data_IF_748206260393
#
_entry.id   IF_748206260393
#
_cell.length_a   1.000
_cell.length_b   1.000
_cell.length_c   1.000
_cell.angle_alpha   90.00
_cell.angle_beta   90.00
_cell.angle_gamma   90.00
#
_symmetry.space_group_name_H-M   'P 1'
#
loop_
_entity.id
_entity.type
_entity.pdbx_description
1 polymer ?
#
# COMPACT_ATOMS: atom_id res chain seq x y z
N UNK A 1 -55.31 9.06 52.50
CA UNK A 1 -55.09 8.44 50.67
C UNK A 1 -54.20 9.47 50.13
N UNK A 2 -53.82 10.86 50.35
CA UNK A 2 -53.26 11.59 49.03
C UNK A 2 -51.87 11.30 49.59
N UNK A 3 -51.47 11.19 50.64
CA UNK A 3 -49.57 10.96 50.96
C UNK A 3 -49.05 9.57 49.90
N UNK A 4 -49.69 8.74 50.84
CA UNK A 4 -49.42 7.17 50.18
C UNK A 4 -49.98 7.43 48.66
N UNK A 5 -50.86 7.83 47.65
CA UNK A 5 -50.66 8.45 46.29
C UNK A 5 -49.44 8.88 45.84
N UNK A 6 -49.06 9.84 46.56
CA UNK A 6 -47.93 10.86 46.28
C UNK A 6 -46.31 10.13 46.33
N UNK A 7 -46.49 9.51 47.04
CA UNK A 7 -45.39 8.42 47.58
C UNK A 7 -44.75 7.45 46.47
N UNK A 8 -46.16 6.51 46.23
CA UNK A 8 -45.81 5.91 45.18
C UNK A 8 -45.12 6.29 43.83
N UNK A 9 -45.97 7.58 43.15
CA UNK A 9 -45.84 8.33 41.97
C UNK A 9 -44.13 9.00 42.11
N UNK A 10 -43.86 9.06 43.45
CA UNK A 10 -42.23 9.45 43.61
C UNK A 10 -41.26 8.37 43.18
N UNK A 11 -41.38 7.23 44.30
CA UNK A 11 -40.74 5.58 43.70
C UNK A 11 -41.14 5.53 42.13
N UNK A 12 -42.11 5.49 41.70
CA UNK A 12 -42.27 5.22 40.77
C UNK A 12 -41.16 6.11 39.37
N UNK A 13 -41.38 7.14 39.72
CA UNK A 13 -40.36 8.55 38.64
C UNK A 13 -39.07 8.19 39.32
N UNK A 14 -38.39 7.62 39.88
CA UNK A 14 -37.14 7.38 40.76
C UNK A 14 -36.56 5.78 39.98
N UNK A 15 -37.63 5.20 40.10
CA UNK A 15 -37.06 3.51 39.31
C UNK A 15 -37.29 4.27 37.73
N UNK A 16 -38.00 5.31 37.47
CA UNK A 16 -37.94 5.67 35.93
C UNK A 16 -36.30 6.06 35.35
N UNK A 17 -36.20 7.23 36.53
CA UNK A 17 -34.81 8.12 36.78
C UNK A 17 -33.44 7.06 36.59
N UNK A 18 -33.83 6.06 37.23
CA UNK A 18 -32.51 4.73 37.42
C UNK A 18 -32.72 3.67 35.88
N UNK A 19 -33.48 3.87 35.64
CA UNK A 19 -33.82 2.53 34.38
C UNK A 19 -33.21 4.06 33.07
N UNK A 20 -33.70 4.80 33.20
CA UNK A 20 -33.06 5.84 32.44
C UNK A 20 -30.97 6.10 32.45
N UNK A 21 -30.71 5.68 33.29
CA UNK A 21 -29.38 5.76 33.77
C UNK A 21 -28.98 4.49 33.22
N UNK A 22 -29.35 3.85 33.48
CA UNK A 22 -28.81 2.47 32.55
C UNK A 22 -28.29 2.00 31.37
N UNK A 23 -28.60 2.56 30.63
CA UNK A 23 -28.50 2.90 29.09
C UNK A 23 -27.68 3.98 28.38
N UNK A 24 -26.36 4.48 28.96
CA UNK A 24 -25.38 5.33 28.12
C UNK A 24 -24.06 5.09 29.00
N UNK A 25 -23.83 4.10 29.49
CA UNK A 25 -22.11 3.92 29.25
C UNK A 25 -22.27 3.20 27.83
N UNK A 26 -21.92 3.82 26.59
CA UNK A 26 -21.43 3.43 25.92
C UNK A 26 -20.31 3.08 25.79
N UNK A 27 -19.53 1.96 26.49
CA UNK A 27 -18.49 1.92 26.52
C UNK A 27 -18.07 1.47 24.74
N UNK A 28 -17.47 2.54 24.49
CA UNK A 28 -16.88 2.52 23.01
C UNK A 28 -15.88 1.24 23.01
N UNK A 29 -16.27 -0.10 22.19
CA UNK A 29 -15.08 -1.16 22.90
C UNK A 29 -13.94 -0.81 22.55
N UNK A 30 -13.15 -0.96 23.18
CA UNK A 30 -11.77 -0.33 23.21
C UNK A 30 -10.72 -1.42 21.95
N UNK A 31 -10.38 -1.08 21.11
CA UNK A 31 -9.83 -1.63 19.85
C UNK A 31 -8.18 -1.91 20.53
N UNK A 32 -7.95 -3.00 21.38
CA UNK A 32 -6.70 -3.09 21.26
C UNK A 32 -5.89 -3.37 19.66
N UNK A 33 -4.36 -3.39 19.50
CA UNK A 33 -3.89 -3.45 18.61
C UNK A 33 -4.28 -4.93 18.38
N UNK A 34 -3.79 -5.53 16.88
CA UNK A 34 -3.78 -6.91 16.43
C UNK A 34 -2.16 -7.18 16.53
N UNK A 35 -2.35 -8.54 16.34
CA UNK A 35 -0.91 -8.98 16.05
C UNK A 35 -0.39 -9.87 15.00
N UNK A 36 0.57 -10.26 14.12
CA UNK A 36 0.57 -11.96 13.58
C UNK A 36 1.89 -11.55 13.01
N UNK A 37 2.48 -12.27 13.17
CA UNK A 37 4.28 -12.32 12.63
C UNK A 37 5.17 -11.70 13.22
N UNK A 38 5.52 -11.00 12.34
CA UNK A 38 6.88 -9.59 12.45
C UNK A 38 6.19 -8.38 12.79
N UNK A 39 4.65 -8.30 12.53
CA UNK A 39 3.80 -6.99 12.37
C UNK A 39 3.26 -7.42 14.07
N UNK A 40 3.75 -6.84 15.20
CA UNK A 40 3.08 -6.70 16.47
C UNK A 40 2.40 -5.33 16.86
N UNK A 41 1.94 -4.56 15.72
CA UNK A 41 0.83 -3.56 16.29
C UNK A 41 0.02 -3.21 15.06
N UNK A 42 -0.98 -4.24 14.87
CA UNK A 42 -1.71 -3.57 13.91
C UNK A 42 -3.38 -3.34 14.31
N UNK A 43 -2.95 -1.99 14.50
CA UNK A 43 -4.11 -0.71 14.46
C UNK A 43 -4.79 0.21 13.33
N UNK A 44 -6.03 0.67 13.14
CA UNK A 44 -6.89 1.29 12.64
C UNK A 44 -5.86 1.93 11.56
N UNK A 45 -5.78 2.44 10.26
CA UNK A 45 -7.17 1.48 9.65
C UNK A 45 -7.05 -0.19 9.64
N UNK A 46 -6.11 -0.38 9.51
CA UNK A 46 -5.61 -2.24 9.33
C UNK A 46 -6.29 -2.86 10.45
N UNK A 47 -6.72 -4.05 9.80
CA UNK A 47 -7.85 -5.20 10.61
C UNK A 47 -7.34 -6.42 10.03
N UNK A 48 -7.09 -7.46 11.11
CA UNK A 48 -7.14 -8.64 10.31
C UNK A 48 -8.56 -9.49 10.45
N UNK A 49 -8.63 -10.43 9.15
CA UNK A 49 -9.55 -10.95 9.06
C UNK A 49 -9.70 -11.85 10.44
N UNK A 50 -11.11 -11.71 11.10
CA UNK A 50 -11.45 -11.97 12.35
C UNK A 50 -11.39 -10.97 13.61
N UNK A 51 -11.00 -9.96 13.21
CA UNK A 51 -11.06 -8.58 13.98
C UNK A 51 -12.53 -8.44 14.11
N UNK A 52 -12.57 -7.61 15.48
CA UNK A 52 -14.41 -7.11 15.48
C UNK A 52 -14.21 -6.27 14.35
N UNK A 53 -15.45 -5.76 13.93
CA UNK A 53 -15.49 -5.50 12.83
C UNK A 53 -15.81 -3.67 12.61
N UNK A 54 -15.72 -2.97 14.11
CA UNK A 54 -15.56 -1.66 14.47
C UNK A 54 -13.99 -1.36 14.69
N UNK A 55 -13.16 -2.64 14.50
CA UNK A 55 -11.58 -2.41 14.89
C UNK A 55 -11.08 -2.83 13.59
N UNK A 56 -11.11 -1.44 12.38
CA UNK A 56 -10.35 -1.05 11.62
C UNK A 56 -11.26 -1.19 10.96
N UNK A 57 -10.85 -0.66 9.63
CA UNK A 57 -11.70 -0.39 7.68
C UNK A 57 -11.54 -1.62 7.08
N UNK A 58 -12.52 -2.25 6.72
CA UNK A 58 -12.48 -3.59 6.42
C UNK A 58 -11.92 -3.28 4.61
N UNK A 59 -11.54 -2.05 3.88
CA UNK A 59 -11.07 -1.49 2.98
C UNK A 59 -9.43 -2.01 3.05
N UNK A 60 -8.77 -2.05 4.43
CA UNK A 60 -7.79 -1.91 4.49
C UNK A 60 -7.16 -4.06 5.93
N UNK A 61 -7.84 -4.65 5.35
CA UNK A 61 -8.29 -6.03 6.17
C UNK A 61 -6.74 -6.90 5.18
N UNK A 62 -5.89 -7.13 6.15
CA UNK A 62 -5.07 -8.54 6.47
C UNK A 62 -5.36 -9.30 6.65
N UNK A 63 -4.19 -10.19 5.77
CA UNK A 63 -4.22 -11.81 6.34
C UNK A 63 -3.66 -12.51 6.89
N UNK A 64 -3.81 -12.88 8.26
CA UNK A 64 -2.52 -13.89 8.98
C UNK A 64 -2.73 -15.60 8.42
N UNK A 65 -2.03 -15.61 7.85
CA UNK A 65 -1.63 -17.41 7.46
C UNK A 65 -0.37 -17.40 7.99
N UNK A 66 -0.37 -18.75 8.68
CA UNK A 66 0.68 -19.57 9.02
C UNK A 66 2.24 -18.36 10.11
N UNK A 67 1.37 -17.17 10.82
CA UNK A 67 2.54 -16.21 10.98
C UNK A 67 2.77 -15.23 10.00
N UNK A 68 2.29 -15.09 8.86
CA UNK A 68 2.95 -13.95 7.97
C UNK A 68 1.72 -13.34 7.70
N UNK A 69 2.07 -12.43 8.09
CA UNK A 69 0.91 -11.11 7.46
C UNK A 69 0.89 -11.12 6.08
N UNK A 70 -0.12 -10.85 5.04
CA UNK A 70 -0.30 -10.53 4.03
C UNK A 70 -1.03 -10.10 3.78
N UNK A 71 -1.19 -9.35 2.46
CA UNK A 71 -1.67 -8.06 1.88
C UNK A 71 -2.44 -8.63 0.53
N UNK A 72 -3.47 -8.57 0.45
CA UNK A 72 -3.86 -8.88 -1.14
C UNK A 72 -4.34 -7.52 -2.08
N UNK A 73 -3.69 -7.35 -3.07
CA UNK A 73 -3.77 -6.22 -4.15
C UNK A 73 -4.33 -6.25 -5.51
N UNK A 74 -5.42 -6.72 -5.81
CA UNK A 74 -6.20 -7.08 -7.73
C UNK A 74 -5.21 -8.37 -7.25
N UNK A 75 -5.76 -9.25 -6.23
CA UNK A 75 -6.30 -10.55 -6.21
C UNK A 75 -4.76 -11.10 -6.40
N UNK A 76 -2.96 -10.85 -5.79
CA UNK A 76 -1.95 -10.78 -5.81
C UNK A 76 -1.56 -10.89 -3.88
N UNK A 77 -1.07 -11.55 -3.90
CA UNK A 77 -0.44 -11.61 -2.11
C UNK A 77 0.86 -11.24 -2.07
N UNK A 78 1.00 -10.37 -0.90
CA UNK A 78 2.32 -9.77 -1.15
C UNK A 78 2.19 -10.30 0.72
N UNK A 79 3.11 -10.21 1.48
CA UNK A 79 4.17 -10.08 3.01
C UNK A 79 4.37 -8.99 3.03
N UNK A 80 3.73 -8.73 4.11
CA UNK A 80 3.76 -7.02 5.00
C UNK A 80 5.36 -7.12 5.70
N UNK A 81 5.94 -6.40 5.11
CA UNK A 81 7.31 -6.26 6.11
C UNK A 81 7.47 -5.43 7.29
N UNK A 82 6.39 -4.32 6.66
CA UNK A 82 6.76 -3.13 7.62
C UNK A 82 5.08 -2.19 7.95
N UNK A 83 4.62 -1.75 8.65
CA UNK A 83 3.62 -0.60 8.80
C UNK A 83 4.51 0.60 9.51
N UNK A 84 4.02 1.61 8.85
CA UNK A 84 4.68 3.06 9.36
C UNK A 84 3.63 3.72 9.40
N UNK A 85 2.66 4.04 10.71
CA UNK A 85 2.01 4.87 11.14
C UNK A 85 2.43 6.38 11.03
N UNK A 86 3.64 6.90 11.28
CA UNK A 86 4.30 8.13 11.11
C UNK A 86 4.02 8.78 9.83
N UNK A 87 4.36 7.83 8.72
CA UNK A 87 4.10 8.45 6.87
C UNK A 87 3.02 7.81 6.50
N UNK A 88 2.48 6.78 7.13
CA UNK A 88 1.30 6.68 6.79
C UNK A 88 1.34 5.26 5.59
N UNK A 89 2.93 4.41 5.68
CA UNK A 89 3.45 3.49 4.37
C UNK A 89 3.44 2.32 5.16
N UNK A 90 2.76 1.05 3.95
CA UNK A 90 2.81 -0.31 4.69
C UNK A 90 4.09 -0.58 3.29
N UNK A 91 4.79 -1.48 3.92
CA UNK A 91 5.87 -1.92 2.96
C UNK A 91 5.64 -3.35 2.98
N UNK A 92 6.08 -3.79 1.22
CA UNK A 92 5.26 -5.18 0.56
C UNK A 92 6.36 -5.66 -0.07
N UNK A 93 6.37 -6.76 -0.04
CA UNK A 93 7.54 -8.01 -0.81
C UNK A 93 6.11 -8.66 -1.55
N UNK A 94 6.55 -8.90 -2.96
CA UNK A 94 5.87 -10.19 -3.71
C UNK A 94 6.02 -11.45 -2.79
N UNK A 95 4.92 -12.05 -2.53
CA UNK A 95 5.19 -13.90 -2.06
C UNK A 95 5.60 -14.24 -2.68
N UNK A 96 5.53 -14.33 -4.06
CA UNK A 96 6.25 -15.38 -5.37
C UNK A 96 7.52 -15.25 -5.30
N UNK A 97 8.25 -13.73 -4.58
CA UNK A 97 9.87 -14.07 -4.54
C UNK A 97 9.98 -15.27 -3.52
N UNK A 98 10.97 -16.23 -4.03
CA UNK A 98 11.58 -17.20 -3.24
C UNK A 98 13.33 -16.39 -2.85
N UNK A 99 13.61 -17.31 -1.75
CA UNK A 99 14.78 -16.71 -1.61
C UNK A 99 15.94 -17.75 -2.10
N UNK A 100 15.98 -17.90 -3.40
CA UNK A 100 16.76 -17.77 -4.33
C UNK A 100 17.62 -17.26 -5.21
N UNK A 101 18.48 -17.45 -6.26
CA UNK A 101 19.06 -16.59 -6.64
C UNK A 101 19.16 -15.60 -7.57
N UNK A 102 17.31 -16.25 -7.95
CA UNK A 102 17.02 -15.65 -9.39
C UNK A 102 15.68 -15.21 -9.53
N UNK A 103 14.84 -15.64 -8.30
CA UNK A 103 13.38 -15.21 -8.18
C UNK A 103 12.89 -13.75 -8.29
N UNK A 104 12.20 -13.73 -9.75
CA UNK A 104 11.59 -12.90 -10.54
C UNK A 104 9.97 -12.88 -10.01
N UNK A 105 9.31 -12.05 -9.58
CA UNK A 105 8.28 -11.63 -9.84
C UNK A 105 7.51 -12.30 -10.91
N UNK A 106 6.46 -12.85 -11.05
CA UNK A 106 6.01 -13.71 -11.99
C UNK A 106 4.86 -12.94 -13.21
N UNK A 107 4.86 -11.60 -12.74
CA UNK A 107 3.77 -10.93 -13.79
C UNK A 107 4.45 -9.37 -13.65
N UNK A 108 4.43 -8.54 -14.49
CA UNK A 108 5.08 -7.21 -14.10
C UNK A 108 3.90 -6.50 -13.26
N UNK A 109 4.38 -5.40 -12.62
CA UNK A 109 3.83 -4.61 -11.64
C UNK A 109 2.91 -3.15 -12.97
N UNK A 110 3.17 -3.45 -14.32
CA UNK A 110 2.78 -2.39 -15.40
C UNK A 110 1.45 -2.28 -15.38
N UNK A 111 0.68 -3.70 -14.91
CA UNK A 111 -0.79 -3.48 -14.60
C UNK A 111 -1.51 -2.71 -13.63
N UNK A 112 -1.12 -2.11 -12.72
CA UNK A 112 -1.07 -1.61 -11.65
C UNK A 112 -0.89 -0.14 -11.65
N UNK A 113 -2.30 0.54 -12.11
CA UNK A 113 -2.10 1.99 -12.03
C UNK A 113 -2.99 2.11 -10.86
N UNK A 114 -2.51 2.25 -9.68
CA UNK A 114 -2.94 2.87 -8.58
C UNK A 114 -3.42 4.19 -8.34
N UNK A 115 -3.44 4.46 -9.77
CA UNK A 115 -5.11 5.86 -9.90
C UNK A 115 -5.98 5.65 -9.53
N UNK A 116 -6.50 3.77 -9.44
CA UNK A 116 -7.84 2.93 -9.39
C UNK A 116 -7.73 2.36 -7.81
N UNK A 117 -6.23 2.20 -7.19
CA UNK A 117 -5.84 1.26 -6.23
C UNK A 117 -6.58 1.94 -5.01
N UNK A 118 -8.12 2.24 -4.98
CA UNK A 118 -8.52 2.74 -3.69
C UNK A 118 -8.28 1.11 -2.42
N UNK A 119 -7.62 1.33 -1.01
CA UNK A 119 -7.20 2.61 -0.79
C UNK A 119 -6.15 3.20 -0.71
N UNK A 120 -5.26 2.49 -1.53
CA UNK A 120 -3.63 3.02 -1.41
C UNK A 120 -2.95 3.80 -2.88
N UNK A 121 -1.94 3.85 -2.29
CA UNK A 121 -1.48 5.01 -3.58
C UNK A 121 0.08 4.92 -3.20
N UNK A 122 1.07 5.32 -4.58
CA UNK A 122 2.19 5.15 -4.61
C UNK A 122 2.70 6.50 -3.77
N UNK A 123 2.03 7.47 -3.52
CA UNK A 123 2.54 8.72 -3.01
C UNK A 123 2.73 8.70 -1.45
N UNK A 124 3.32 9.38 -0.92
CA UNK A 124 3.64 9.77 0.44
C UNK A 124 3.38 11.43 0.82
N UNK A 125 3.00 11.66 2.13
CA UNK A 125 2.84 13.04 2.17
C UNK A 125 4.35 13.57 2.85
N UNK A 126 4.83 15.05 2.48
CA UNK A 126 5.79 15.09 3.18
C UNK A 126 5.67 16.58 3.00
N UNK A 127 6.04 16.73 4.57
CA UNK A 127 5.43 18.56 5.34
C UNK A 127 7.35 19.08 4.85
N UNK A 128 6.72 20.22 3.84
CA UNK A 128 8.16 21.34 4.21
C UNK A 128 8.27 21.80 4.84
N UNK A 129 9.71 22.59 4.44
CA UNK A 129 9.81 23.78 5.95
C UNK A 129 8.92 24.83 6.22
N UNK A 130 8.16 25.18 5.18
CA UNK A 130 7.53 26.33 5.03
C UNK A 130 5.63 26.13 4.98
N UNK A 131 5.56 24.13 5.27
CA UNK A 131 4.39 23.58 6.05
C UNK A 131 3.49 23.74 4.82
N UNK A 132 4.11 24.17 3.49
CA UNK A 132 3.14 23.27 2.57
C UNK A 132 3.41 21.80 2.31
N UNK A 133 2.28 21.03 1.81
CA UNK A 133 2.58 19.74 1.72
C UNK A 133 2.54 19.45 0.20
N UNK A 134 3.47 18.60 -0.03
CA UNK A 134 4.27 18.14 -1.06
C UNK A 134 3.55 16.44 -1.08
N UNK A 135 3.50 15.69 -2.75
CA UNK A 135 3.61 14.44 -2.31
C UNK A 135 5.09 14.00 -3.17
N UNK A 136 5.19 13.09 -2.89
CA UNK A 136 7.03 11.87 -3.14
C UNK A 136 6.20 10.88 -3.63
N UNK A 137 6.45 10.48 -4.45
CA UNK A 137 6.18 8.80 -4.62
C UNK A 137 7.65 8.26 -3.36
N UNK A 138 6.58 7.30 -3.33
CA UNK A 138 7.42 6.27 -1.86
C UNK A 138 8.47 5.39 -2.91
N UNK A 139 8.23 4.82 -4.17
CA UNK A 139 8.78 4.08 -4.70
C UNK A 139 9.47 4.44 -5.93
N UNK A 140 10.37 3.44 -6.39
CA UNK A 140 11.21 3.52 -7.66
C UNK A 140 10.62 2.38 -9.01
N UNK A 141 10.68 2.43 -9.98
CA UNK A 141 10.63 1.17 -10.98
C UNK A 141 11.52 0.86 -11.53
N UNK A 142 11.97 -0.72 -11.44
CA UNK A 142 12.57 -1.44 -12.02
C UNK A 142 12.47 -2.04 -13.36
N UNK A 143 12.95 -1.57 -14.45
CA UNK A 143 12.45 -2.23 -15.67
C UNK A 143 13.24 -2.99 -15.90
N UNK A 144 13.06 -4.44 -15.97
CA UNK A 144 13.89 -5.80 -17.27
C UNK A 144 13.50 -5.32 -18.58
N UNK A 145 14.22 -5.37 -19.42
CA UNK A 145 13.70 -5.30 -20.65
C UNK A 145 15.22 -6.59 -21.46
N UNK A 146 15.11 -7.10 -22.60
CA UNK A 146 16.05 -7.58 -23.39
C UNK A 146 15.97 -7.49 -24.80
N UNK A 147 16.67 -7.43 -25.52
CA UNK A 147 17.58 -6.89 -26.68
C UNK A 147 17.94 -8.40 -27.39
N UNK A 148 17.84 -8.89 -28.95
CA UNK A 148 18.20 -9.93 -29.37
C UNK A 148 19.70 -9.72 -30.17
N UNK A 149 20.11 -8.13 -29.50
CA UNK A 149 21.78 -8.19 -29.65
C UNK A 149 22.90 -7.56 -28.52
N UNK A 150 23.58 -7.48 -28.23
CA UNK A 150 24.46 -6.71 -27.14
C UNK A 150 24.04 -4.91 -27.58
N UNK A 151 23.34 -4.50 -26.29
CA UNK A 151 23.22 -2.99 -26.52
C UNK A 151 23.99 -2.42 -25.31
N UNK A 152 25.33 -1.77 -25.65
CA UNK A 152 26.28 -1.19 -25.55
C UNK A 152 25.44 0.42 -24.65
N UNK A 153 25.11 0.41 -22.91
CA UNK A 153 24.87 1.63 -22.49
C UNK A 153 25.19 1.47 -21.06
N UNK A 154 25.70 2.46 -20.85
CA UNK A 154 25.72 3.55 -18.98
C UNK A 154 24.72 3.60 -18.20
N UNK A 155 23.47 3.54 -18.70
CA UNK A 155 22.47 4.00 -18.57
C UNK A 155 21.68 2.71 -18.03
N UNK A 156 22.03 1.42 -18.52
CA UNK A 156 21.40 -0.01 -18.43
C UNK A 156 22.23 -1.15 -18.08
N UNK A 157 21.90 -1.73 -16.64
CA UNK A 157 23.13 -2.33 -15.71
C UNK A 157 22.48 -4.04 -16.55
N UNK A 158 23.69 -4.37 -17.11
CA UNK A 158 23.46 -5.87 -17.78
C UNK A 158 23.33 -7.04 -16.66
N UNK A 159 22.16 -8.12 -17.09
CA UNK A 159 22.16 -9.05 -15.65
C UNK A 159 22.08 -10.09 -16.80
N UNK A 160 23.07 -10.77 -16.32
CA UNK A 160 23.12 -12.38 -16.91
C UNK A 160 22.59 -13.46 -16.14
N UNK A 161 22.27 -12.83 -14.70
CA UNK A 161 22.43 -14.55 -13.97
C UNK A 161 20.35 -14.89 -13.46
N UNK A 162 19.46 -13.78 -14.40
CA UNK A 162 18.30 -14.16 -14.23
C UNK A 162 17.39 -14.78 -15.56
N UNK A 163 18.67 -14.67 -16.70
CA UNK A 163 17.79 -14.34 -18.16
C UNK A 163 16.88 -15.98 -18.23
N UNK A 164 17.00 -16.98 -17.68
CA UNK A 164 15.98 -17.88 -17.86
C UNK A 164 14.61 -18.38 -17.78
N UNK A 165 14.44 -17.34 -16.68
CA UNK A 165 13.50 -17.53 -15.60
C UNK A 165 12.21 -16.61 -16.25
N UNK A 166 12.47 -15.05 -16.99
CA UNK A 166 12.03 -14.36 -17.62
C UNK A 166 11.43 -14.92 -18.55
N UNK A 167 11.28 -16.11 -19.39
CA UNK A 167 10.56 -17.02 -20.23
C UNK A 167 9.96 -18.22 -19.94
N UNK A 168 9.60 -18.65 -18.77
CA UNK A 168 9.40 -19.57 -18.35
C UNK A 168 7.80 -19.82 -18.61
N UNK A 169 7.41 -18.98 -19.69
CA UNK A 169 6.46 -20.03 -20.61
C UNK A 169 6.38 -21.40 -20.75
N UNK A 170 6.04 -22.21 -20.96
CA UNK A 170 5.67 -23.78 -22.04
C UNK A 170 6.56 -23.95 -23.04
N UNK A 171 6.77 -23.43 -23.57
CA UNK A 171 7.15 -22.91 -25.07
C UNK A 171 8.65 -23.82 -24.66
N UNK A 172 8.79 -24.98 -25.62
CA UNK A 172 10.00 -25.36 -25.97
C UNK A 172 10.75 -24.57 -26.94
N UNK A 173 10.70 -23.34 -27.32
CA UNK A 173 10.78 -22.58 -28.32
C UNK A 173 11.54 -21.66 -27.73
N UNK A 174 12.41 -21.14 -27.01
CA UNK A 174 13.36 -19.89 -26.42
C UNK A 174 14.96 -20.28 -25.81
N UNK A 175 15.74 -21.03 -26.58
CA UNK A 175 16.90 -20.74 -25.99
C UNK A 175 17.49 -19.50 -26.89
N UNK A 176 16.56 -18.63 -27.20
CA UNK A 176 17.47 -17.20 -27.88
C UNK A 176 17.81 -16.50 -27.63
N UNK A 177 19.42 -16.34 -27.15
CA UNK A 177 19.79 -15.50 -26.55
C UNK A 177 20.04 -14.28 -26.19
N UNK A 178 19.05 -13.39 -25.85
CA UNK A 178 18.40 -12.38 -25.64
C UNK A 178 19.55 -11.53 -24.63
N UNK A 179 19.72 -10.59 -24.69
CA UNK A 179 20.98 -9.54 -23.18
C UNK A 179 19.86 -9.33 -22.68
N UNK A 180 19.78 -9.26 -21.36
CA UNK A 180 19.00 -8.89 -20.43
C UNK A 180 19.65 -7.61 -19.93
N UNK A 181 18.63 -6.45 -19.53
CA UNK A 181 19.31 -5.34 -19.15
C UNK A 181 18.04 -5.01 -17.96
N UNK A 182 18.82 -4.14 -16.85
CA UNK A 182 17.99 -3.30 -16.23
C UNK A 182 18.19 -1.77 -15.80
N UNK A 183 17.44 -1.29 -15.46
CA UNK A 183 16.91 0.24 -15.79
C UNK A 183 16.17 0.42 -13.85
N UNK A 184 16.98 1.06 -14.02
CA UNK A 184 16.50 1.47 -12.38
C UNK A 184 15.96 2.83 -11.97
N UNK A 185 15.33 3.50 -13.36
CA UNK A 185 14.59 4.60 -12.82
C UNK A 185 13.47 4.68 -14.00
N UNK A 186 12.51 5.59 -14.13
CA UNK A 186 11.52 5.77 -14.91
C UNK A 186 11.93 5.60 -16.71
N UNK A 187 11.11 4.76 -17.49
CA UNK A 187 11.43 5.05 -18.72
C UNK A 187 10.91 6.29 -19.07
N UNK A 188 12.17 6.27 -20.56
CA UNK A 188 11.84 7.45 -21.08
C UNK A 188 11.51 6.52 -22.42
N UNK A 189 10.85 7.45 -23.12
CA UNK A 189 10.34 6.95 -24.79
C UNK A 189 11.79 6.75 -25.69
N UNK A 190 12.87 7.41 -25.69
CA UNK A 190 14.31 6.65 -25.91
C UNK A 190 14.64 5.57 -25.97
N UNK A 191 14.42 4.94 -24.39
CA UNK A 191 14.74 4.01 -23.59
C UNK A 191 14.53 2.50 -24.11
N UNK A 192 13.36 2.46 -25.07
CA UNK A 192 12.91 1.37 -25.82
C UNK A 192 13.15 1.43 -27.63
N UNK A 193 14.51 1.01 -27.52
CA UNK A 193 14.42 1.12 -28.88
C UNK A 193 14.09 0.00 -29.59
N UNK A 194 14.49 -0.20 -30.95
CA UNK A 194 14.06 -0.97 -32.30
C UNK A 194 14.54 -2.70 -30.94
N UNK A 195 13.49 -3.59 -31.50
CA UNK A 195 13.82 -5.21 -30.43
C UNK A 195 13.70 -4.94 -29.29
N UNK A 196 13.55 -4.22 -28.53
CA UNK A 196 13.49 -4.16 -27.35
C UNK A 196 12.01 -4.38 -26.83
N UNK A 197 12.22 -5.38 -25.86
CA UNK A 197 11.05 -5.85 -25.18
C UNK A 197 11.10 -5.79 -23.79
N UNK A 198 10.33 -5.03 -23.17
CA UNK A 198 9.77 -4.53 -21.79
C UNK A 198 9.51 -6.32 -21.23
N UNK A 199 9.89 -6.70 -20.24
CA UNK A 199 9.66 -8.29 -20.03
C UNK A 199 9.22 -8.05 -18.48
N UNK A 200 9.91 -6.63 -17.68
CA UNK A 200 9.25 -7.43 -16.23
C UNK A 200 9.44 -5.93 -15.84
N UNK A 201 8.58 -5.31 -15.23
CA UNK A 201 8.58 -3.91 -14.39
C UNK A 201 8.45 -4.40 -12.63
N UNK A 202 9.50 -4.59 -11.86
CA UNK A 202 8.78 -4.32 -10.55
C UNK A 202 8.86 -2.58 -9.78
N UNK A 203 8.63 -2.97 -8.43
CA UNK A 203 8.83 -1.51 -7.34
C UNK A 203 9.67 -1.94 -6.72
N UNK A 204 10.36 -1.32 -6.00
CA UNK A 204 11.00 -0.97 -5.16
C UNK A 204 11.29 0.32 -4.26
N UNK A 205 11.39 -0.03 -3.03
CA UNK A 205 11.80 1.56 -2.05
C UNK A 205 12.80 1.76 -1.28
N UNK A 206 13.61 0.71 -2.30
CA UNK A 206 15.42 0.57 -2.22
C UNK A 206 16.07 1.90 -2.17
N UNK A 207 16.55 2.91 -1.35
CA UNK A 207 17.32 4.15 -1.36
C UNK A 207 18.80 3.90 -2.33
N UNK A 208 18.28 3.92 -3.70
CA UNK A 208 19.73 3.60 -4.35
C UNK A 208 20.44 4.95 -4.48
N UNK A 209 21.35 5.10 -4.22
CA UNK A 209 23.05 5.67 -4.44
C UNK A 209 23.31 6.54 -5.57
N UNK A 210 23.22 5.11 -6.34
CA UNK A 210 23.77 5.03 -8.07
C UNK A 210 22.99 4.56 -8.85
N UNK A 211 22.04 3.97 -9.77
CA UNK A 211 20.94 4.04 -10.18
C UNK A 211 21.94 3.14 -11.57
N UNK A 212 22.76 3.72 -11.84
CA UNK A 212 23.42 2.92 -13.28
C UNK A 212 24.57 2.58 -12.86
N UNK A 213 25.05 1.22 -12.69
CA UNK A 213 25.56 0.15 -12.67
C UNK A 213 25.58 -0.45 -11.22
N UNK A 214 23.67 -1.48 -11.58
CA UNK A 214 23.48 -2.08 -10.27
C UNK A 214 24.12 -3.80 -10.04
N UNK A 215 24.43 -3.87 -9.06
CA UNK A 215 25.46 -5.43 -9.36
C UNK A 215 23.81 -6.00 -9.19
N UNK A 216 24.31 -7.88 -9.29
CA UNK A 216 23.61 -8.11 -9.15
C UNK A 216 22.99 -8.58 -7.80
N UNK A 217 23.44 -8.57 -6.66
CA UNK A 217 22.79 -8.16 -4.95
C UNK A 217 22.01 -7.01 -4.90
N UNK A 218 22.38 -5.88 -5.48
CA UNK A 218 21.88 -4.88 -5.57
C UNK A 218 20.38 -4.59 -6.00
N UNK A 219 20.40 -5.42 -6.92
CA UNK A 219 18.71 -5.66 -8.08
C UNK A 219 17.97 -6.62 -7.08
N UNK A 220 18.73 -7.77 -6.85
CA UNK A 220 18.02 -8.92 -5.73
C UNK A 220 18.08 -7.93 -4.16
N UNK A 221 18.56 -7.51 -3.87
CA UNK A 221 18.20 -6.74 -2.67
C UNK A 221 17.09 -5.92 -2.35
N UNK A 222 16.84 -4.95 -3.96
CA UNK A 222 16.46 -4.07 -3.63
C UNK A 222 14.46 -4.87 -4.08
N UNK A 223 14.07 -5.68 -4.54
CA UNK A 223 13.18 -6.90 -4.29
C UNK A 223 12.84 -7.29 -3.54
N UNK A 224 14.15 -7.85 -2.50
CA UNK A 224 13.61 -8.45 -0.92
C UNK A 224 13.42 -7.14 -0.14
N UNK A 225 13.44 -6.40 -0.06
CA UNK A 225 13.26 -5.39 1.00
C UNK A 225 11.54 -4.83 0.05
N UNK A 226 11.17 -5.03 -1.13
CA UNK A 226 9.77 -4.72 -1.77
C UNK A 226 9.54 -3.03 -1.25
N UNK A 227 8.52 -3.07 -1.68
CA UNK A 227 8.04 -1.45 -2.15
C UNK A 227 6.90 -0.85 -1.16
N UNK A 228 6.94 0.26 -0.75
CA UNK A 228 5.86 0.89 0.12
C UNK A 228 5.08 1.75 -0.65
N UNK A 229 3.72 1.41 -0.34
CA UNK A 229 2.41 1.91 -0.98
C UNK A 229 1.89 2.89 0.49
N UNK A 230 1.37 3.85 0.12
CA UNK A 230 0.81 4.96 1.62
C UNK A 230 -0.53 4.80 1.46
N UNK A 231 -1.45 4.41 2.75
CA UNK A 231 -2.62 4.63 2.94
C UNK A 231 -3.27 6.03 3.52
N UNK A 232 -2.42 6.98 3.53
CA UNK A 232 -2.83 8.55 3.79
C UNK A 232 -4.40 8.87 2.89
N UNK A 233 -4.90 8.14 2.19
CA UNK A 233 -6.17 8.57 1.52
C UNK A 233 -7.48 7.84 2.37
N UNK A 234 -6.95 7.07 3.61
CA UNK A 234 -8.12 6.82 4.68
C UNK A 234 -8.90 7.64 4.57
N UNK A 235 -8.64 9.29 4.83
CA UNK A 235 -9.59 9.97 5.65
C UNK A 235 -10.76 10.14 4.49
N UNK A 236 -10.46 9.83 3.19
CA UNK A 236 -11.76 10.70 2.17
C UNK A 236 -12.60 9.89 1.97
N UNK A 237 -14.03 10.00 2.88
CA UNK A 237 -15.45 9.44 2.74
C UNK A 237 -15.69 9.27 1.65
N UNK A 238 -15.51 10.44 0.78
CA UNK A 238 -15.86 10.39 -1.03
C UNK A 238 -15.14 9.26 -1.61
N UNK A 239 -13.78 8.78 -1.10
CA UNK A 239 -13.18 8.19 -1.75
C UNK A 239 -13.31 6.45 -1.55
N UNK A 240 -13.68 6.13 0.06
CA UNK A 240 -14.55 5.30 0.64
C UNK A 240 -15.62 4.95 -0.28
N UNK A 241 -16.66 5.69 -0.31
CA UNK A 241 -18.41 5.30 -1.26
C UNK A 241 -17.68 5.28 -2.53
N UNK A 242 -16.72 5.74 -3.64
CA UNK A 242 -16.57 5.11 -4.92
C UNK A 242 -15.69 4.34 -4.99
N UNK A 243 -14.78 3.78 -4.12
CA UNK A 243 -13.69 3.05 -3.98
C UNK A 243 -12.68 3.35 -5.11
N UNK A 244 -12.92 4.24 -5.97
CA UNK A 244 -11.64 4.83 -6.95
C UNK A 244 -11.40 6.37 -6.47
N UNK A 245 -10.24 6.87 -6.52
CA UNK A 245 -10.01 8.56 -6.24
C UNK A 245 -8.29 8.54 -6.82
N UNK A 246 -8.36 9.39 -7.75
CA UNK A 246 -7.08 10.14 -8.11
C UNK A 246 -6.84 11.10 -7.10
N UNK A 247 -5.18 11.48 -7.17
CA UNK A 247 -4.71 12.37 -5.67
C UNK A 247 -3.91 13.47 -6.74
N UNK A 248 -3.94 14.59 -6.47
CA UNK A 248 -3.64 15.52 -6.89
C UNK A 248 -3.10 16.01 -5.93
N UNK A 249 -1.90 17.49 -5.89
CA UNK A 249 -1.91 18.52 -5.39
C UNK A 249 -1.46 19.56 -6.19
N UNK A 250 -2.51 20.97 -5.78
CA UNK A 250 -2.60 22.32 -6.10
C UNK A 250 -1.40 23.01 -6.01
N UNK A 251 -1.29 23.90 -6.91
CA UNK A 251 -0.13 24.69 -6.48
C UNK A 251 0.17 25.44 -5.14
N UNK A 252 -0.71 25.59 -4.47
CA UNK A 252 -0.62 26.13 -3.27
C UNK A 252 -0.43 24.68 -2.34
N UNK A 253 -0.04 23.47 -2.40
CA UNK A 253 -0.04 22.22 -1.98
C UNK A 253 -1.38 21.84 -1.07
N UNK A 254 -2.10 22.19 -1.21
CA UNK A 254 -3.31 21.53 -1.11
C UNK A 254 -3.71 20.14 -1.80
N UNK A 255 -3.96 18.56 -0.78
CA UNK A 255 -4.04 17.99 -1.25
C UNK A 255 -5.27 17.88 -1.84
N UNK A 256 -5.84 17.44 -3.49
CA UNK A 256 -7.20 17.05 -4.12
C UNK A 256 -7.61 15.67 -4.36
N UNK A 257 -8.64 15.30 -4.08
CA UNK A 257 -8.97 14.12 -4.45
C UNK A 257 -10.16 14.16 -5.62
N UNK A 258 -10.17 13.39 -6.67
CA UNK A 258 -10.79 12.91 -7.79
C UNK A 258 -11.78 11.83 -8.10
N UNK A 259 -12.89 11.88 -7.81
CA UNK A 259 -13.98 11.28 -8.32
C UNK A 259 -14.79 11.30 -10.13
N UNK A 260 -14.37 10.80 -10.89
CA UNK A 260 -14.42 11.48 -12.16
C UNK A 260 -14.19 12.87 -12.47
N UNK A 261 -15.13 13.20 -13.09
CA UNK A 261 -14.93 15.08 -13.11
C UNK A 261 -15.27 16.22 -12.00
N UNK A 262 -15.42 15.14 -11.09
CA UNK A 262 -15.73 16.33 -9.78
C UNK A 262 -14.63 16.04 -8.30
N UNK A 263 -13.88 17.67 -8.12
CA UNK A 263 -12.51 17.58 -7.65
C UNK A 263 -13.25 17.73 -6.41
N UNK A 264 -12.37 17.25 -5.03
CA UNK A 264 -12.86 17.55 -3.44
C UNK A 264 -11.72 17.76 -2.98
N UNK A 265 -11.43 19.27 -1.89
CA UNK A 265 -10.73 19.40 -1.57
C UNK A 265 -10.67 18.81 0.04
N UNK A 266 -9.46 17.76 0.43
CA UNK A 266 -9.43 17.92 1.75
C UNK A 266 -7.76 17.88 2.35
N UNK A 267 -7.96 18.23 3.73
CA UNK A 267 -6.77 18.60 3.95
C UNK A 267 -6.75 17.00 5.10
N UNK A 268 -5.31 16.14 4.53
CA UNK A 268 -5.25 15.12 5.23
C UNK A 268 -4.38 15.14 6.91
N UNK A 269 -5.11 15.82 8.09
CA UNK A 269 -4.37 16.04 9.07
C UNK A 269 -3.37 14.72 9.91
N UNK A 270 -3.82 13.59 10.18
CA UNK A 270 -3.20 12.52 10.56
C UNK A 270 -3.29 10.94 10.36
N UNK A 271 -2.08 10.80 10.28
CA UNK A 271 -2.23 8.45 10.13
C UNK A 271 -2.63 8.18 11.33
N UNK A 272 -2.34 8.47 13.08
CA UNK A 272 -3.07 8.13 13.92
C UNK A 272 -4.79 8.88 14.37
N UNK A 273 -4.73 9.69 14.04
CA UNK A 273 -6.67 9.62 14.41
C UNK A 273 -7.49 8.59 14.09
N UNK A 274 -7.95 8.30 15.54
CA UNK A 274 -9.00 7.29 15.53
C UNK A 274 -9.96 8.23 15.13
N UNK A 275 -11.04 7.24 14.64
CA UNK A 275 -12.03 7.95 14.14
C UNK A 275 -12.95 7.99 15.42
N UNK A 276 -13.78 8.86 15.55
CA UNK A 276 -14.94 9.20 16.52
C UNK A 276 -16.28 8.39 15.87
N UNK A 277 -16.50 7.14 16.07
CA UNK A 277 -17.85 6.17 15.74
C UNK A 277 -18.60 7.11 15.99
#
# INVERSE_FOLDING_TARGET
MLEETFLLKCLSALILIQLLQTSSARHNPQCNPSACGRISNISYPFRLTGDAEHCGDSSYELVCDDNITSLYLNSRKYHVQAINYHNCTIRLVDAALKNDNCSLPQCSLFQYNFTNNFPYTIYSKKLKLNKSIMLTEVESRFTFMSWPYYFNSSVFSKTASCSHKVYASNDSYSSTGRYIYVKASDLNLTDVGDMCSIDLTVMTSWPFKEANNLSHSDIRGSMLYGFEISWFTVQSSICRMNKHCSVYVDNRGSIQYYVGIISWKRVVTDCKESFPL
#
